data_IF_462074657080
#
_entry.id   IF_462074657080
#
_cell.length_a   1.000
_cell.length_b   1.000
_cell.length_c   1.000
_cell.angle_alpha   90.00
_cell.angle_beta   90.00
_cell.angle_gamma   90.00
#
_symmetry.space_group_name_H-M   'P 1'
#
loop_
_entity.id
_entity.type
_entity.pdbx_description
1 polymer ?
#
# COMPACT_ATOMS: atom_id res chain seq x y z
N UNK A 1 49.23 -58.53 22.61
CA UNK A 1 47.97 -58.58 23.35
C UNK A 1 46.96 -57.66 22.87
N UNK A 2 46.15 -57.91 22.11
CA UNK A 2 45.00 -57.43 21.12
C UNK A 2 43.71 -56.05 21.38
N UNK A 3 44.17 -55.32 21.68
CA UNK A 3 43.34 -54.01 21.89
C UNK A 3 41.69 -53.94 21.11
N UNK A 4 40.51 -54.08 21.46
CA UNK A 4 39.42 -54.76 20.97
C UNK A 4 38.81 -53.31 20.45
N UNK A 5 39.24 -52.58 19.24
CA UNK A 5 38.16 -51.73 19.08
C UNK A 5 36.24 -52.14 18.88
N UNK A 6 35.50 -50.87 19.56
CA UNK A 6 34.34 -51.32 19.50
C UNK A 6 33.54 -50.84 18.05
N UNK A 7 32.49 -51.74 17.49
CA UNK A 7 32.01 -51.80 16.28
C UNK A 7 31.09 -50.45 15.77
N UNK A 8 31.70 -48.95 16.63
CA UNK A 8 30.20 -48.51 16.72
C UNK A 8 30.76 -46.97 15.81
N UNK A 9 31.66 -47.25 14.78
CA UNK A 9 32.29 -46.40 13.90
C UNK A 9 31.11 -46.46 12.46
N UNK A 10 30.34 -46.08 12.55
CA UNK A 10 30.09 -45.23 10.87
C UNK A 10 28.92 -44.59 11.27
N UNK A 11 29.23 -43.46 10.25
CA UNK A 11 28.56 -42.38 10.08
C UNK A 11 27.03 -41.95 9.52
N UNK A 12 26.32 -41.58 9.88
CA UNK A 12 25.09 -41.20 9.26
C UNK A 12 24.50 -39.82 9.40
N UNK A 13 24.98 -38.54 9.22
CA UNK A 13 24.26 -38.04 7.47
C UNK A 13 22.76 -37.62 7.83
N UNK A 14 23.20 -36.30 8.19
CA UNK A 14 21.67 -35.66 7.23
C UNK A 14 20.31 -35.98 8.09
N UNK A 15 19.96 -35.03 9.03
CA UNK A 15 18.74 -35.21 9.82
C UNK A 15 18.72 -33.42 10.11
N UNK A 16 19.36 -32.76 9.27
CA UNK A 16 18.98 -31.22 10.04
C UNK A 16 18.65 -30.19 8.62
N UNK A 17 17.51 -30.82 7.47
CA UNK A 17 17.16 -30.21 6.78
C UNK A 17 15.92 -30.63 6.35
N UNK A 18 14.90 -30.28 6.91
CA UNK A 18 13.23 -30.13 6.82
C UNK A 18 12.73 -29.80 7.68
N UNK A 19 13.19 -28.02 8.31
CA UNK A 19 12.01 -27.19 8.81
C UNK A 19 11.95 -25.84 7.91
N UNK A 20 11.14 -26.69 6.65
CA UNK A 20 11.21 -25.18 6.11
C UNK A 20 9.80 -24.64 7.21
N UNK A 21 10.02 -23.60 7.34
CA UNK A 21 8.95 -22.69 7.24
C UNK A 21 8.25 -22.30 6.43
N UNK A 22 7.34 -23.21 6.43
CA UNK A 22 5.96 -22.24 5.14
C UNK A 22 5.26 -21.02 5.46
N UNK A 23 6.31 -20.32 5.76
CA UNK A 23 6.06 -19.05 5.77
C UNK A 23 5.63 -18.62 4.16
N UNK A 24 4.32 -18.60 4.19
CA UNK A 24 3.69 -17.81 3.38
C UNK A 24 2.09 -17.75 3.32
N UNK A 25 1.64 -17.48 4.73
CA UNK A 25 0.45 -16.69 4.71
C UNK A 25 0.82 -15.53 3.90
N UNK A 26 0.52 -15.24 2.72
CA UNK A 26 0.66 -13.87 2.24
C UNK A 26 -0.54 -13.61 2.68
N UNK A 27 -0.24 -12.83 3.57
CA UNK A 27 -1.48 -11.89 4.61
C UNK A 27 -1.78 -10.63 3.48
N UNK A 28 -2.92 -11.01 2.03
CA UNK A 28 -3.31 -10.05 1.74
C UNK A 28 -3.81 -8.83 2.48
N UNK A 29 -2.81 -7.84 2.53
CA UNK A 29 -3.23 -6.65 3.01
C UNK A 29 -4.12 -6.36 2.27
N UNK A 30 -4.62 -5.52 3.09
CA UNK A 30 -6.05 -4.72 2.68
C UNK A 30 -5.93 -3.66 2.21
N UNK A 31 -6.94 -3.71 1.12
CA UNK A 31 -6.50 -2.51 -0.37
C UNK A 31 -6.75 -1.52 0.49
N UNK A 32 -5.72 -0.10 1.10
CA UNK A 32 -6.00 1.11 1.38
C UNK A 32 -6.81 2.10 0.81
N UNK A 33 -8.19 2.21 1.50
CA UNK A 33 -9.21 3.17 0.88
C UNK A 33 -8.69 4.35 1.13
N UNK A 34 -8.06 5.79 0.79
CA UNK A 34 -7.57 6.81 0.95
C UNK A 34 -8.93 7.94 0.65
N UNK A 35 -9.70 8.62 1.35
CA UNK A 35 -10.65 9.33 1.24
C UNK A 35 -9.73 10.63 1.23
N UNK A 36 -10.20 11.72 0.25
CA UNK A 36 -9.95 12.87 -0.25
C UNK A 36 -11.61 13.69 -0.78
N UNK A 37 -11.08 14.72 -0.20
CA UNK A 37 -12.41 15.62 -0.61
C UNK A 37 -11.49 16.88 -1.06
N UNK A 38 -12.53 17.53 -1.78
CA UNK A 38 -11.98 19.31 -2.12
C UNK A 38 -13.23 19.87 -1.65
N UNK A 39 -12.70 20.89 -0.42
CA UNK A 39 -13.40 21.50 0.39
C UNK A 39 -13.55 22.92 -0.53
N UNK A 40 -14.70 23.69 0.02
CA UNK A 40 -15.48 24.94 -0.64
C UNK A 40 -14.13 26.24 -0.68
N UNK A 41 -13.56 26.13 0.76
CA UNK A 41 -12.37 27.05 0.77
C UNK A 41 -11.53 26.58 0.08
N UNK A 42 -11.06 28.03 -0.88
CA UNK A 42 -9.74 28.32 -1.69
C UNK A 42 -8.11 27.34 -1.34
N UNK A 43 -7.90 26.33 -2.07
CA UNK A 43 -7.00 25.83 -2.03
C UNK A 43 -6.77 25.00 -0.55
N UNK A 44 -7.77 24.34 -0.15
CA UNK A 44 -7.97 23.34 1.07
C UNK A 44 -8.44 22.36 0.92
N UNK A 45 -8.14 20.84 1.10
CA UNK A 45 -8.54 19.92 1.02
C UNK A 45 -8.35 19.04 2.43
N UNK A 46 -9.22 18.15 1.63
CA UNK A 46 -9.47 17.10 3.08
C UNK A 46 -8.27 15.90 2.60
N UNK A 47 -7.89 15.08 3.51
CA UNK A 47 -7.27 13.51 3.58
C UNK A 47 -7.53 12.71 4.98
N UNK A 48 -8.60 12.01 4.84
CA UNK A 48 -9.25 10.93 5.65
C UNK A 48 -10.18 12.02 7.18
N UNK A 49 -10.48 12.74 6.50
CA UNK A 49 -11.14 13.94 7.34
C UNK A 49 -10.46 15.17 7.92
N UNK A 50 -8.56 14.78 7.34
CA UNK A 50 -7.69 16.33 7.94
C UNK A 50 -7.57 17.01 6.88
N UNK A 51 -8.08 18.14 7.60
CA UNK A 51 -8.08 19.27 6.34
C UNK A 51 -5.99 19.82 6.14
N UNK A 52 -6.00 19.45 5.18
CA UNK A 52 -4.36 20.12 4.42
C UNK A 52 -4.32 20.81 3.29
N UNK A 53 -3.73 21.61 3.16
CA UNK A 53 -3.07 22.24 1.76
C UNK A 53 -2.61 21.52 0.65
N UNK A 54 -2.67 21.65 -0.46
CA UNK A 54 -2.24 21.27 -1.76
C UNK A 54 -0.93 20.63 -1.58
N UNK A 55 0.13 21.24 -1.09
CA UNK A 55 1.41 20.57 -1.34
C UNK A 55 1.53 19.15 -0.27
N UNK A 56 0.53 19.67 1.28
CA UNK A 56 0.50 18.59 2.15
C UNK A 56 -0.15 17.73 1.66
N UNK A 57 -1.52 17.71 0.42
CA UNK A 57 -2.37 16.48 0.00
C UNK A 57 -1.16 15.75 -0.78
N UNK A 58 -0.41 16.26 -1.72
CA UNK A 58 0.41 15.73 -3.12
C UNK A 58 1.74 14.77 -2.66
N UNK A 59 2.14 15.40 -1.08
CA UNK A 59 3.21 14.50 -0.28
C UNK A 59 2.44 13.44 0.29
N UNK A 60 1.15 13.46 0.94
CA UNK A 60 0.44 12.26 1.13
C UNK A 60 0.10 11.46 0.08
N UNK A 61 -0.26 11.62 -0.80
CA UNK A 61 -0.55 10.97 -2.12
C UNK A 61 0.67 10.30 -2.71
N UNK A 62 1.67 10.92 -2.42
CA UNK A 62 3.23 10.15 -2.68
C UNK A 62 3.51 9.14 -1.95
N UNK A 63 3.49 9.53 -0.79
CA UNK A 63 3.90 8.83 0.59
C UNK A 63 3.19 7.66 0.26
N UNK A 64 1.87 7.74 -0.21
CA UNK A 64 1.08 6.43 -0.23
C UNK A 64 0.69 5.88 -1.45
N UNK A 65 1.08 6.14 -2.60
CA UNK A 65 1.59 5.77 -3.75
C UNK A 65 3.13 4.80 -3.68
N UNK A 66 4.21 5.55 -3.02
CA UNK A 66 5.33 4.71 -2.93
C UNK A 66 5.08 3.45 -1.75
N UNK A 67 4.07 3.61 -0.59
CA UNK A 67 4.06 2.74 0.38
C UNK A 67 3.09 1.63 -0.08
N UNK A 68 2.58 1.73 -1.26
CA UNK A 68 1.55 0.46 -1.81
C UNK A 68 1.83 -0.08 -2.98
N UNK A 69 2.70 0.56 -3.43
CA UNK A 69 3.31 0.60 -4.69
C UNK A 69 3.85 -0.87 -5.12
N UNK A 70 2.78 -1.23 -6.51
CA UNK A 70 3.65 -2.50 -6.95
C UNK A 70 5.15 -3.28 -7.49
N UNK A 71 5.71 -3.78 -6.74
CA UNK A 71 7.18 -4.28 -7.80
C UNK A 71 7.13 -4.55 -9.00
N UNK A 72 5.70 -5.20 -9.37
CA UNK A 72 5.32 -5.74 -10.79
C UNK A 72 5.20 -5.13 -11.96
N UNK A 73 3.99 -4.39 -11.50
CA UNK A 73 3.53 -3.05 -12.34
C UNK A 73 3.91 -1.73 -12.00
N UNK A 74 4.72 -1.12 -11.19
CA UNK A 74 4.69 0.18 -10.58
C UNK A 74 3.65 1.08 -10.30
N UNK A 75 2.65 0.86 -10.37
CA UNK A 75 1.26 1.20 -10.08
C UNK A 75 0.85 1.15 -8.38
N UNK A 76 0.41 1.80 -7.74
CA UNK A 76 -0.41 1.35 -6.23
C UNK A 76 -0.98 0.59 -6.17
N UNK A 77 -1.42 -0.14 -5.13
CA UNK A 77 -2.64 -0.84 -4.74
C UNK A 77 -3.78 -0.07 -4.50
N UNK A 78 -3.58 1.43 -3.61
CA UNK A 78 -4.19 2.18 -2.90
C UNK A 78 -5.39 2.10 -4.21
N UNK A 79 -6.59 2.53 -3.03
CA UNK A 79 -7.81 3.23 -3.86
C UNK A 79 -7.93 4.75 -2.95
N UNK A 80 -8.49 5.58 -3.93
CA UNK A 80 -8.63 7.05 -3.71
C UNK A 80 -10.10 7.04 -3.97
N UNK A 81 -11.21 7.59 -2.46
CA UNK A 81 -12.56 7.77 -3.00
C UNK A 81 -12.14 9.62 -3.25
N UNK A 82 -12.80 9.90 -4.09
CA UNK A 82 -12.32 11.30 -4.58
C UNK A 82 -14.05 12.10 -4.53
N UNK A 83 -14.10 13.13 -3.14
CA UNK A 83 -15.27 13.84 -2.53
C UNK A 83 -15.15 15.44 -3.01
N UNK A 84 -16.55 15.96 -3.49
CA UNK A 84 -16.21 17.41 -3.98
C UNK A 84 -17.14 18.14 -3.14
N UNK A 85 -17.01 18.69 -1.66
CA UNK A 85 -18.01 19.68 -1.17
C UNK A 85 -18.88 20.55 -2.41
N UNK A 86 -20.20 20.73 -1.75
CA UNK A 86 -21.11 21.48 -2.44
C UNK A 86 -20.22 22.88 -2.38
N UNK A 87 -20.52 23.46 -3.62
CA UNK A 87 -19.75 24.86 -4.33
C UNK A 87 -18.64 24.38 -4.30
N UNK A 88 -17.59 23.85 -4.00
CA UNK A 88 -16.37 23.66 -4.59
C UNK A 88 -15.89 23.38 -6.11
N UNK A 89 -14.85 23.97 -6.20
CA UNK A 89 -14.36 23.47 -7.81
C UNK A 89 -13.90 22.78 -7.87
N UNK A 90 -15.09 22.00 -9.33
CA UNK A 90 -14.69 20.85 -9.85
C UNK A 90 -13.02 20.59 -10.78
N UNK A 91 -12.88 22.01 -11.26
CA UNK A 91 -11.37 21.91 -11.50
C UNK A 91 -10.35 21.67 -10.76
N UNK A 92 -10.34 22.08 -9.63
CA UNK A 92 -9.38 20.98 -8.75
C UNK A 92 -9.45 20.17 -7.94
N UNK A 93 -10.55 19.41 -8.46
CA UNK A 93 -11.21 17.62 -8.21
C UNK A 93 -10.23 16.75 -9.93
N UNK A 94 -10.18 17.55 -10.98
CA UNK A 94 -9.47 16.96 -12.01
C UNK A 94 -7.77 17.36 -11.74
N UNK A 95 -7.50 18.24 -11.31
CA UNK A 95 -5.87 18.47 -10.78
C UNK A 95 -5.22 17.17 -10.09
N UNK A 96 -6.19 16.74 -8.82
CA UNK A 96 -6.51 16.05 -7.83
C UNK A 96 -5.53 14.57 -8.54
N UNK A 97 -7.17 14.05 -9.90
CA UNK A 97 -7.19 13.42 -10.65
C UNK A 97 -5.49 13.28 -11.13
N UNK A 98 -5.77 14.10 -12.23
CA UNK A 98 -4.15 14.36 -13.03
C UNK A 98 -3.09 13.79 -11.79
N UNK A 99 -2.71 14.09 -10.81
CA UNK A 99 -1.49 14.10 -9.81
C UNK A 99 -1.43 12.67 -9.58
N UNK A 100 -2.59 12.16 -9.14
CA UNK A 100 -2.99 10.73 -8.74
C UNK A 100 -2.40 10.12 -9.67
N UNK A 101 -3.02 9.94 -10.76
CA UNK A 101 -2.87 9.31 -12.46
C UNK A 101 -0.91 9.20 -11.85
N UNK A 102 -0.06 10.77 -12.25
CA UNK A 102 0.83 10.81 -12.33
C UNK A 102 1.92 9.70 -11.53
N UNK A 103 1.33 10.00 -9.87
CA UNK A 103 2.42 9.16 -9.27
C UNK A 103 1.90 7.92 -8.90
N UNK A 104 1.06 6.74 -10.06
CA UNK A 104 0.66 5.94 -9.97
C UNK A 104 -0.35 4.95 -9.18
N UNK A 105 -1.27 6.54 -8.32
CA UNK A 105 -2.55 6.08 -7.84
C UNK A 105 -4.05 5.83 -8.94
N UNK A 106 -3.97 4.89 -9.75
CA UNK A 106 -5.00 4.74 -10.82
C UNK A 106 -6.39 4.41 -10.75
N UNK A 107 -6.40 3.58 -9.10
CA UNK A 107 -7.72 3.20 -8.73
C UNK A 107 -8.68 4.64 -7.85
N UNK A 108 -8.98 5.52 -9.16
CA UNK A 108 -9.68 6.78 -8.46
C UNK A 108 -11.40 6.55 -8.74
N UNK A 109 -11.96 6.34 -7.54
CA UNK A 109 -13.42 6.27 -7.40
C UNK A 109 -14.23 7.82 -7.12
N UNK A 110 -15.52 7.90 -7.68
CA UNK A 110 -16.00 9.22 -7.00
C UNK A 110 -16.41 8.63 -5.55
N UNK A 111 -16.30 9.66 -4.66
CA UNK A 111 -17.05 9.33 -3.36
C UNK A 111 -18.30 9.65 -3.78
N UNK A 112 -19.00 7.81 -3.85
CA UNK A 112 -20.60 8.13 -4.30
C UNK A 112 -21.28 8.54 -2.44
N UNK A 113 -22.31 9.51 -2.79
CA UNK A 113 -22.72 9.92 -1.63
C UNK A 113 -24.04 9.02 -1.95
N UNK A 114 -23.56 8.10 -0.76
CA UNK A 114 -24.48 7.32 -0.41
C UNK A 114 -24.98 7.29 1.19
N UNK A 115 -26.28 7.55 1.26
CA UNK A 115 -27.36 7.35 2.04
C UNK A 115 -26.46 7.12 3.75
#
# INVERSE_FOLDING_TARGET
MRASCPPWCLPLLAVLLLVVPGCMDQERKPIPVILVDVLTDEGAYSINHQRVGWDGLKAELRRLADEYRRAATGSSRALVRLGVETGASYGRRNEIVDFCMSVGLEQILPASSGE
#
